data_IF_174823877451
#
_entry.id   IF_174823877451
#
_cell.length_a   1.000
_cell.length_b   1.000
_cell.length_c   1.000
_cell.angle_alpha   90.00
_cell.angle_beta   90.00
_cell.angle_gamma   90.00
#
_symmetry.space_group_name_H-M   'P 1'
#
loop_
_entity.id
_entity.type
_entity.pdbx_description
1 polymer ?
#
# COMPACT_ATOMS: atom_id res chain seq x y z
N UNK A 1 18.59 5.19 -11.65
CA UNK A 1 18.24 4.44 -12.07
C UNK A 1 16.77 3.92 -11.02
N UNK A 2 15.99 3.92 -11.72
CA UNK A 2 14.26 3.60 -10.95
C UNK A 2 14.08 2.25 -10.60
N UNK A 3 14.20 2.30 -9.54
CA UNK A 3 13.00 1.28 -8.58
C UNK A 3 11.55 1.26 -9.02
N UNK A 4 11.32 -0.47 -9.60
CA UNK A 4 9.97 -0.94 -9.54
C UNK A 4 9.56 -1.44 -8.80
N UNK A 5 8.37 -1.04 -7.64
CA UNK A 5 7.84 -1.81 -6.87
C UNK A 5 6.40 -2.08 -7.04
N UNK A 6 5.89 -3.03 -7.06
CA UNK A 6 4.11 -3.69 -7.03
C UNK A 6 4.06 -3.47 -5.72
N UNK A 7 2.55 -2.98 -5.21
CA UNK A 7 1.97 -2.75 -4.34
C UNK A 7 0.70 -3.14 -4.14
N UNK A 8 0.18 -4.37 -3.24
CA UNK A 8 -0.94 -4.58 -2.75
C UNK A 8 -1.92 -4.70 -1.68
N UNK A 9 -2.98 -4.54 -1.33
CA UNK A 9 -3.59 -5.04 0.22
C UNK A 9 -5.15 -5.26 -0.22
N UNK A 10 -4.85 -6.22 1.09
CA UNK A 10 -6.12 -7.11 0.97
C UNK A 10 -6.80 -7.17 2.69
N UNK A 11 -7.90 -7.36 2.87
CA UNK A 11 -8.52 -6.76 4.60
C UNK A 11 -9.59 -8.62 4.62
N UNK A 12 -8.97 -9.31 4.91
CA UNK A 12 -9.93 -10.06 5.49
C UNK A 12 -10.87 -10.07 6.44
N UNK A 13 -12.21 -10.23 6.74
CA UNK A 13 -13.11 -9.67 7.71
C UNK A 13 -13.81 -8.83 7.13
N UNK A 14 -13.60 -8.17 6.31
CA UNK A 14 -14.25 -6.49 5.81
C UNK A 14 -15.39 -6.39 5.99
N UNK A 15 -16.48 -7.67 6.29
CA UNK A 15 -17.55 -7.25 6.88
C UNK A 15 -17.77 -7.41 8.14
N UNK A 16 -17.00 -7.63 8.91
CA UNK A 16 -17.03 -7.92 10.48
C UNK A 16 -17.02 -6.32 10.96
N UNK A 17 -18.24 -5.80 11.93
CA UNK A 17 -18.26 -4.73 12.24
C UNK A 17 -17.36 -4.48 13.45
N UNK A 18 -16.81 -5.66 14.39
CA UNK A 18 -15.32 -5.20 15.25
C UNK A 18 -14.34 -5.37 14.77
N UNK A 19 -13.58 -4.46 14.53
CA UNK A 19 -11.84 -4.38 13.60
C UNK A 19 -11.34 -5.19 14.07
N UNK A 20 -11.52 -5.65 15.38
CA UNK A 20 -10.55 -6.69 16.15
C UNK A 20 -10.63 -8.17 15.35
N UNK A 21 -11.56 -8.52 14.59
CA UNK A 21 -11.67 -9.88 13.76
C UNK A 21 -11.36 -9.20 12.33
N UNK A 22 -11.16 -8.35 11.90
CA UNK A 22 -10.48 -7.44 10.60
C UNK A 22 -8.69 -7.93 10.75
N UNK A 23 -8.62 -8.40 9.34
CA UNK A 23 -6.71 -8.64 9.64
C UNK A 23 -6.49 -8.14 7.90
N UNK A 24 -6.05 -7.04 7.97
CA UNK A 24 -5.43 -6.30 6.58
C UNK A 24 -3.79 -7.18 6.38
N UNK A 25 -3.54 -7.18 5.28
CA UNK A 25 -2.17 -8.10 4.62
C UNK A 25 -1.48 -6.93 3.68
N UNK A 26 -0.65 -6.62 3.73
CA UNK A 26 0.05 -5.36 2.60
C UNK A 26 1.39 -6.17 2.35
N UNK A 27 1.39 -6.72 0.76
CA UNK A 27 2.47 -6.71 -0.10
C UNK A 27 3.32 -6.23 -0.63
N UNK A 28 4.25 -6.07 -0.75
CA UNK A 28 5.36 -5.17 -1.72
C UNK A 28 6.28 -6.63 -2.76
N UNK A 29 6.05 -6.43 -3.71
CA UNK A 29 7.00 -7.00 -4.72
C UNK A 29 7.83 -6.33 -5.63
N UNK A 30 8.94 -6.63 -6.09
CA UNK A 30 9.96 -6.19 -6.95
C UNK A 30 9.12 -6.56 -8.12
N UNK A 31 10.56 -5.98 -9.49
CA UNK A 31 9.67 -6.38 -10.86
C UNK A 31 9.83 -7.85 -11.10
N UNK A 32 10.30 -8.52 -10.61
CA UNK A 32 10.93 -9.81 -10.91
C UNK A 32 9.45 -10.92 -10.13
N UNK A 33 8.61 -10.32 -9.22
CA UNK A 33 7.62 -10.80 -8.31
C UNK A 33 8.33 -11.25 -7.16
N UNK A 34 9.33 -11.00 -6.99
CA UNK A 34 10.20 -11.22 -5.52
C UNK A 34 9.11 -10.83 -4.37
N UNK A 35 8.67 -11.33 -3.36
CA UNK A 35 8.37 -10.86 -1.90
C UNK A 35 9.25 -9.91 -1.35
N UNK A 36 9.11 -8.82 -1.50
CA UNK A 36 9.97 -8.05 -0.42
C UNK A 36 9.31 -7.69 1.30
N UNK A 37 8.37 -7.79 0.97
CA UNK A 37 7.38 -7.50 2.22
C UNK A 37 6.25 -8.00 2.58
N UNK A 38 5.58 -9.00 3.89
CA UNK A 38 4.33 -9.33 3.69
C UNK A 38 4.12 -9.02 4.51
N UNK A 39 2.75 -7.88 4.98
CA UNK A 39 2.88 -7.58 6.45
C UNK A 39 1.51 -7.65 7.20
N UNK A 40 1.16 -8.22 8.31
CA UNK A 40 0.35 -8.76 8.58
C UNK A 40 -0.74 -7.75 9.93
N UNK A 41 -1.29 -6.89 10.17
CA UNK A 41 -2.46 -6.58 10.81
C UNK A 41 -3.20 -5.88 11.33
N UNK A 42 -4.29 -6.08 12.34
CA UNK A 42 -5.31 -6.32 12.73
C UNK A 42 -6.24 -5.27 12.53
N UNK A 43 -7.15 -4.96 12.01
CA UNK A 43 -8.52 -3.71 12.06
C UNK A 43 -8.23 -3.35 10.45
N UNK A 44 -8.51 -2.21 10.22
CA UNK A 44 -8.45 -1.56 8.87
C UNK A 44 -9.92 -2.15 8.09
N UNK A 45 -9.37 -1.55 6.51
CA UNK A 45 -10.20 -2.27 5.20
C UNK A 45 -9.10 -2.60 4.45
N UNK A 46 -9.86 -2.92 3.30
CA UNK A 46 -8.89 -3.36 1.88
C UNK A 46 -8.50 -1.46 1.52
N UNK A 47 -9.15 -0.81 1.26
CA UNK A 47 -8.39 0.26 1.48
C UNK A 47 -7.07 0.98 1.97
N UNK A 48 -7.50 0.77 3.41
CA UNK A 48 -6.40 1.21 4.43
C UNK A 48 -5.32 0.60 4.10
N UNK A 49 -5.24 -1.37 3.83
CA UNK A 49 -4.68 -2.45 3.62
C UNK A 49 -3.25 -1.48 2.71
N UNK A 50 -4.10 -1.14 1.32
CA UNK A 50 -3.42 -0.59 0.52
C UNK A 50 -2.64 0.44 0.14
N UNK A 51 -3.37 1.19 0.89
CA UNK A 51 -2.21 2.26 1.69
C UNK A 51 -1.42 1.69 2.51
N UNK A 52 -1.39 0.94 3.55
CA UNK A 52 -0.01 0.33 4.09
C UNK A 52 0.78 -0.52 3.12
N UNK A 53 0.52 -0.87 2.34
CA UNK A 53 1.34 -1.55 1.06
C UNK A 53 2.46 -0.42 0.66
N UNK A 54 1.74 0.98 0.55
CA UNK A 54 2.55 1.69 -0.42
C UNK A 54 3.38 2.47 1.02
N UNK A 55 3.07 2.68 2.15
CA UNK A 55 3.95 3.08 3.05
C UNK A 55 5.01 2.34 3.47
N UNK A 56 4.92 0.96 3.57
CA UNK A 56 5.55 -0.36 3.67
C UNK A 56 7.21 -0.53 2.37
N UNK A 57 6.45 -0.04 1.21
CA UNK A 57 7.42 -0.19 0.00
C UNK A 57 8.53 0.94 0.41
N UNK A 58 7.87 2.70 0.72
CA UNK A 58 8.81 3.99 1.19
C UNK A 58 9.85 3.15 2.48
N UNK A 59 9.40 2.90 2.89
CA UNK A 59 9.56 2.61 4.20
C UNK A 59 11.39 1.70 3.88
N UNK A 60 10.89 0.79 3.09
CA UNK A 60 11.71 -0.13 2.57
C UNK A 60 12.92 0.27 1.74
N UNK A 61 12.36 1.32 0.49
CA UNK A 61 13.55 2.13 -0.10
C UNK A 61 13.80 3.09 1.06
N UNK A 62 13.68 3.72 1.74
CA UNK A 62 14.43 4.75 2.75
C UNK A 62 15.54 4.10 3.49
N UNK A 63 15.09 2.56 3.80
CA UNK A 63 15.83 1.55 4.57
C UNK A 63 16.73 1.51 3.55
N UNK A 64 16.88 1.15 2.79
CA UNK A 64 17.62 0.43 1.42
C UNK A 64 18.87 1.62 0.68
N UNK A 65 18.47 2.79 0.94
CA UNK A 65 18.88 3.76 -0.02
C UNK A 65 18.46 3.99 -1.44
N UNK A 66 17.25 3.67 -1.37
CA UNK A 66 16.80 4.01 -2.79
C UNK A 66 16.24 5.11 -3.09
N UNK A 67 16.98 5.86 -3.77
CA UNK A 67 16.19 7.48 -4.07
C UNK A 67 15.53 8.30 -5.11
N UNK A 68 14.84 6.80 -5.78
CA UNK A 68 13.87 7.08 -7.28
C UNK A 68 13.36 5.31 -7.21
N UNK A 69 11.95 5.42 -7.13
CA UNK A 69 10.99 4.88 -6.85
C UNK A 69 9.69 4.80 -7.73
N UNK A 70 9.21 3.84 -8.81
CA UNK A 70 8.10 3.58 -9.50
C UNK A 70 7.47 2.94 -8.56
N UNK A 71 6.04 3.35 -7.77
CA UNK A 71 5.13 2.03 -7.15
C UNK A 71 4.02 1.97 -8.11
N UNK A 72 4.22 0.83 -8.40
CA UNK A 72 2.94 0.62 -9.53
C UNK A 72 1.43 -0.42 -8.41
N UNK A 73 0.38 0.17 -8.86
CA UNK A 73 -0.78 0.07 -7.92
C UNK A 73 -2.05 -0.15 -8.75
N UNK A 74 -2.68 -1.35 -8.19
CA UNK A 74 -3.97 -1.25 -8.90
C UNK A 74 -5.41 -0.53 -8.32
N UNK A 75 -5.28 -0.10 -7.13
CA UNK A 75 -5.85 1.01 -6.19
C UNK A 75 -6.05 2.77 -6.44
N UNK A 76 -6.97 3.07 -6.95
CA UNK A 76 -7.82 4.43 -7.14
C UNK A 76 -7.14 5.41 -6.16
N UNK A 77 -7.49 4.87 -4.52
CA UNK A 77 -7.60 5.79 -3.64
C UNK A 77 -6.22 5.99 -2.95
N UNK A 78 -5.16 4.86 -3.44
CA UNK A 78 -3.88 5.24 -3.33
C UNK A 78 -4.00 6.24 -4.05
N UNK A 79 -3.87 6.54 -5.52
CA UNK A 79 -3.43 7.55 -6.34
C UNK A 79 -4.03 9.09 -5.37
N UNK A 80 -5.01 9.04 -5.05
CA UNK A 80 -5.90 10.08 -4.33
C UNK A 80 -5.06 10.38 -3.28
N UNK A 81 -4.89 9.26 -2.50
CA UNK A 81 -3.92 9.99 -1.13
C UNK A 81 -2.88 10.17 -1.08
N UNK A 82 -1.94 9.10 -1.62
CA UNK A 82 -0.75 9.93 -1.54
C UNK A 82 -0.39 10.79 -2.32
N UNK A 83 -1.53 11.43 -3.41
CA UNK A 83 -0.72 12.41 -4.56
C UNK A 83 -1.65 13.97 -4.22
N UNK A 84 -2.54 13.22 -4.01
CA UNK A 84 -3.80 14.28 -3.44
C UNK A 84 -3.49 15.37 -1.70
N UNK A 85 -3.80 15.90 -1.97
CA UNK A 85 -3.45 17.28 -0.89
C UNK A 85 -4.20 17.10 0.29
N UNK A 86 -5.55 16.67 0.49
CA UNK A 86 -5.91 16.59 1.49
C UNK A 86 -6.96 15.23 1.46
N UNK A 87 -7.37 14.15 2.55
CA UNK A 87 -8.12 13.27 2.96
C UNK A 87 -9.41 13.85 3.07
N UNK A 88 -10.40 13.43 2.60
CA UNK A 88 -11.89 13.92 2.55
C UNK A 88 -12.55 13.64 3.90
N UNK A 89 -12.89 14.82 4.45
CA UNK A 89 -13.69 14.66 5.83
C UNK A 89 -14.84 13.36 5.93
N UNK A 90 -14.96 12.75 5.04
CA UNK A 90 -16.08 11.54 5.35
C UNK A 90 -15.43 10.23 4.80
N UNK A 91 -14.58 10.18 4.84
CA UNK A 91 -13.13 9.32 4.62
C UNK A 91 -13.30 8.39 6.08
N UNK A 92 -13.38 7.15 5.67
CA UNK A 92 -14.27 6.24 6.46
C UNK A 92 -12.38 5.84 7.32
N UNK A 93 -12.59 5.62 8.81
CA UNK A 93 -10.73 6.00 9.38
C UNK A 93 -10.13 6.61 8.96
N UNK A 94 -10.44 8.01 9.10
CA UNK A 94 -9.55 9.24 8.29
C UNK A 94 -8.62 9.22 9.25
N UNK A 95 -9.05 8.82 10.43
CA UNK A 95 -7.57 9.02 11.39
C UNK A 95 -6.31 8.13 11.14
N UNK A 96 -6.53 6.56 11.02
CA UNK A 96 -5.70 6.06 10.03
C UNK A 96 -5.25 6.01 8.80
N UNK A 97 -5.36 6.62 8.31
CA UNK A 97 -5.05 7.24 6.53
C UNK A 97 -3.94 8.24 6.87
N UNK A 98 -4.73 9.26 7.78
CA UNK A 98 -4.10 10.30 7.98
C UNK A 98 -2.77 10.12 8.34
N UNK A 99 -2.74 9.51 9.47
CA UNK A 99 -1.30 8.32 9.96
C UNK A 99 -0.66 7.82 9.04
N UNK A 100 -0.91 7.20 8.00
CA UNK A 100 -0.17 6.61 7.32
C UNK A 100 0.29 7.59 6.01
N UNK A 101 -0.58 8.83 5.39
CA UNK A 101 0.12 9.84 4.71
C UNK A 101 1.53 10.40 5.18
N UNK A 102 0.98 10.93 6.77
CA UNK A 102 2.27 11.45 7.63
C UNK A 102 3.51 10.51 7.51
N UNK A 103 3.29 9.26 7.52
CA UNK A 103 4.14 8.80 7.24
C UNK A 103 5.08 8.39 5.70
N UNK A 104 4.38 8.43 4.73
CA UNK A 104 4.51 8.30 3.39
C UNK A 104 4.87 9.98 3.09
N UNK A 105 4.49 10.72 3.27
CA UNK A 105 5.09 11.84 3.27
C UNK A 105 6.28 12.61 4.00
N UNK A 106 6.97 11.39 5.07
CA UNK A 106 7.99 11.63 5.08
C UNK A 106 8.75 11.09 4.60
N UNK A 107 8.18 9.71 4.11
CA UNK A 107 9.51 9.07 3.14
C UNK A 107 9.71 10.11 1.63
N UNK A 108 9.04 10.55 1.40
CA UNK A 108 8.51 10.91 0.28
C UNK A 108 9.83 12.41 0.13
N UNK A 109 10.10 12.86 1.79
CA UNK A 109 11.10 14.14 1.69
C UNK A 109 12.31 13.37 1.46
N UNK A 110 12.44 12.46 0.92
CA UNK A 110 13.85 12.11 1.09
C UNK A 110 14.12 10.81 0.02
N UNK A 111 13.09 10.65 -1.00
CA UNK A 111 13.51 9.87 -2.40
C UNK A 111 12.53 10.62 -3.39
N UNK A 112 12.37 10.41 -4.57
CA UNK A 112 11.76 10.47 -5.97
C UNK A 112 10.56 9.84 -5.81
N UNK A 113 9.69 9.55 -5.69
CA UNK A 113 8.24 8.69 -5.67
C UNK A 113 7.37 9.13 -7.08
N UNK A 114 7.27 7.78 -7.85
CA UNK A 114 6.43 8.01 -9.30
C UNK A 114 5.65 7.11 -8.80
N UNK A 115 3.61 7.25 -8.98
CA UNK A 115 3.01 6.33 -8.75
C UNK A 115 2.11 6.27 -9.66
N UNK A 116 1.82 4.66 -10.56
CA UNK A 116 1.45 4.45 -11.39
C UNK A 116 0.21 3.49 -11.42
N UNK A 117 -1.18 3.70 -11.63
CA UNK A 117 -1.85 2.64 -11.90
C UNK A 117 -2.17 2.01 -12.80
N UNK A 118 -2.22 0.63 -12.46
CA UNK A 118 -1.96 -0.35 -13.52
C UNK A 118 -3.28 -1.30 -13.15
N UNK A 119 -3.79 -2.09 -14.10
CA UNK A 119 -4.99 -3.01 -13.68
C UNK A 119 -4.36 -4.33 -12.60
N UNK A 120 -5.44 -4.98 -12.36
CA UNK A 120 -5.46 -6.01 -11.20
C UNK A 120 -4.30 -6.84 -11.88
N UNK A 121 -4.78 -7.53 -12.91
CA UNK A 121 -3.61 -8.69 -13.69
C UNK A 121 -2.34 -8.01 -13.79
N UNK A 122 -1.70 -7.28 -13.60
CA UNK A 122 -0.55 -6.53 -13.82
C UNK A 122 0.15 -6.51 -12.78
N UNK A 123 -0.62 -6.59 -11.88
CA UNK A 123 0.01 -6.34 -10.65
C UNK A 123 0.23 -7.52 -9.57
N UNK A 124 1.79 -7.95 -9.26
CA UNK A 124 2.70 -8.82 -9.38
C UNK A 124 2.25 -9.49 -7.92
N UNK A 125 2.03 -7.86 -6.73
CA UNK A 125 1.93 -8.20 -5.40
C UNK A 125 0.53 -8.89 -5.08
N UNK A 126 -0.75 -7.90 -6.15
CA UNK A 126 -1.44 -8.69 -6.24
C UNK A 126 -2.06 -10.17 -6.28
N UNK A 127 -1.41 -10.20 -7.20
CA UNK A 127 -1.36 -11.77 -8.02
C UNK A 127 -1.09 -12.94 -6.46
N UNK A 128 -0.07 -12.16 -5.85
CA UNK A 128 0.12 -12.99 -4.22
C UNK A 128 -0.09 -12.98 -3.17
N UNK A 129 -0.82 -12.09 -3.49
CA UNK A 129 -1.99 -12.02 -2.30
C UNK A 129 -3.49 -12.84 -2.39
N UNK A 130 -4.01 -12.45 -3.83
CA UNK A 130 -4.86 -13.25 -4.32
C UNK A 130 -4.55 -14.96 -4.01
N UNK A 131 -3.59 -15.28 -4.53
CA UNK A 131 -3.28 -16.73 -4.49
C UNK A 131 -2.97 -17.19 -3.37
N UNK A 132 -2.06 -16.59 -2.21
CA UNK A 132 -1.82 -17.49 -1.01
C UNK A 132 -2.98 -17.04 0.22
N UNK A 133 -3.34 -15.59 -0.06
CA UNK A 133 -4.67 -15.53 0.82
C UNK A 133 -6.10 -15.41 0.33
N UNK A 134 -6.30 -15.55 -0.76
CA UNK A 134 -7.59 -15.89 -1.68
C UNK A 134 -8.28 -14.28 -1.06
N UNK A 135 -7.95 -13.10 -1.41
CA UNK A 135 -7.91 -11.96 -1.35
C UNK A 135 -8.10 -11.20 -2.78
#
# INVERSE_FOLDING_TARGET
MKTILYTDGGCSGNEQRDLSKRKMIAAVSDEHGTILIDKHQEGGSNNIAELLAVKEALVWCVANKIGDVEIRTDSTNNLAWVLGKKVGKKTNDRDAVLALKTSIDACRSQLILSLKWIPREQNLAGQYVEKKYHL
#
